data_IF_323420650883
#
_entry.id   IF_323420650883
#
_cell.length_a   1.000
_cell.length_b   1.000
_cell.length_c   1.000
_cell.angle_alpha   90.00
_cell.angle_beta   90.00
_cell.angle_gamma   90.00
#
_symmetry.space_group_name_H-M   'P 1'
#
loop_
_entity.id
_entity.type
_entity.pdbx_description
1 polymer ?
#
# COMPACT_ATOMS: atom_id res chain seq x y z
N UNK A 1 0.27 6.18 7.14
CA UNK A 1 1.50 6.50 5.59
C UNK A 1 1.27 8.18 5.40
N UNK A 2 0.25 8.51 4.96
CA UNK A 2 -0.36 9.75 4.07
C UNK A 2 -0.25 10.57 5.38
N UNK A 3 -0.43 10.37 7.19
CA UNK A 3 -0.78 11.02 8.28
C UNK A 3 0.51 11.61 8.17
N UNK A 4 1.72 11.47 7.81
CA UNK A 4 3.10 11.79 8.30
C UNK A 4 3.72 12.85 6.74
N UNK A 5 2.73 12.99 5.75
CA UNK A 5 3.10 13.92 4.60
C UNK A 5 2.77 15.28 5.63
N UNK A 6 3.28 16.60 5.31
CA UNK A 6 2.84 17.88 5.82
C UNK A 6 1.64 18.64 4.49
N UNK A 7 1.21 19.31 4.86
CA UNK A 7 0.05 19.72 4.06
C UNK A 7 -1.16 20.33 4.89
N UNK A 8 -1.81 21.35 4.29
CA UNK A 8 -2.74 21.88 5.15
C UNK A 8 -4.04 21.20 5.18
N UNK A 9 -4.63 20.31 3.91
CA UNK A 9 -5.35 19.72 4.39
C UNK A 9 -5.46 17.96 4.01
N UNK A 10 -5.77 17.29 4.21
CA UNK A 10 -5.82 15.46 4.25
C UNK A 10 -5.53 15.29 2.70
N UNK A 11 -6.31 16.31 1.70
CA UNK A 11 -6.31 16.04 -0.27
C UNK A 11 -5.09 16.63 -0.13
N UNK A 12 -4.23 17.83 0.35
CA UNK A 12 -2.79 17.96 0.13
C UNK A 12 -1.95 16.95 0.19
N UNK A 13 -1.97 16.57 1.59
CA UNK A 13 -0.87 15.43 1.36
C UNK A 13 -1.13 14.41 1.36
N UNK A 14 -2.63 14.21 0.78
CA UNK A 14 -2.77 12.39 -0.70
C UNK A 14 -1.70 12.68 -2.09
N UNK A 15 -2.16 14.09 -2.34
CA UNK A 15 -1.67 14.72 -3.78
C UNK A 15 0.08 14.74 -3.74
N UNK A 16 0.90 15.44 -2.71
CA UNK A 16 1.89 14.98 -1.95
C UNK A 16 1.88 13.52 -2.41
N UNK A 17 1.87 12.79 -1.57
CA UNK A 17 2.62 10.97 -1.13
C UNK A 17 2.40 11.04 -2.88
N UNK A 18 1.06 11.05 -3.45
CA UNK A 18 0.90 10.08 -4.89
C UNK A 18 1.76 11.25 -5.75
N UNK A 19 2.18 12.51 -5.80
CA UNK A 19 2.99 12.86 -7.04
C UNK A 19 4.26 12.57 -6.09
N UNK A 20 5.01 12.47 -5.34
CA UNK A 20 6.60 11.71 -4.40
C UNK A 20 6.33 10.52 -5.55
N UNK A 21 5.34 9.70 -4.93
CA UNK A 21 5.33 7.78 -6.25
C UNK A 21 5.01 7.73 -7.51
N UNK A 22 4.51 9.09 -7.95
CA UNK A 22 5.53 9.33 -9.43
C UNK A 22 6.79 10.11 -9.75
N UNK A 23 7.02 10.76 -9.04
CA UNK A 23 8.39 10.88 -9.13
C UNK A 23 9.95 10.12 -8.91
N UNK A 24 9.04 8.45 -8.37
CA UNK A 24 10.14 7.51 -8.28
C UNK A 24 10.92 7.01 -9.60
N UNK A 25 12.07 6.66 -9.15
CA UNK A 25 13.22 5.95 -10.54
C UNK A 25 12.28 5.15 -11.68
N UNK A 26 12.61 5.48 -12.38
CA UNK A 26 12.06 4.46 -13.82
C UNK A 26 12.04 2.63 -13.05
N UNK A 27 12.96 2.05 -12.52
CA UNK A 27 13.25 0.97 -12.38
C UNK A 27 12.21 0.38 -11.22
N UNK A 28 11.53 1.16 -10.42
CA UNK A 28 10.47 1.02 -9.15
C UNK A 28 9.27 0.72 -10.05
N UNK A 29 8.87 -0.32 -10.72
CA UNK A 29 7.94 -0.47 -11.51
C UNK A 29 6.62 -1.18 -10.18
N UNK A 30 6.66 -1.53 -9.25
CA UNK A 30 5.98 -2.75 -8.11
C UNK A 30 5.77 -1.69 -6.84
N UNK A 31 4.71 -1.45 -6.39
CA UNK A 31 4.81 -1.31 -5.14
C UNK A 31 3.72 -1.91 -4.50
N UNK A 32 3.77 -2.10 -2.86
CA UNK A 32 3.17 -2.56 -1.93
C UNK A 32 2.55 -1.87 -1.15
N UNK A 33 1.39 -1.66 -0.75
CA UNK A 33 0.37 -0.61 -0.03
C UNK A 33 0.44 -1.25 1.47
N UNK A 34 1.54 -1.03 2.29
CA UNK A 34 1.09 -1.31 3.50
C UNK A 34 0.37 -0.29 4.77
N UNK A 35 -1.00 -1.15 4.72
CA UNK A 35 -1.92 -0.85 5.13
C UNK A 35 -2.23 -1.72 6.66
N UNK A 36 -2.54 -0.96 7.94
CA UNK A 36 -2.58 -1.06 8.72
C UNK A 36 -4.17 -1.85 9.17
N UNK A 37 -4.73 -3.16 9.51
CA UNK A 37 -5.82 -3.86 9.49
C UNK A 37 -6.83 -4.03 8.01
N UNK A 38 -7.04 -2.41 7.89
CA UNK A 38 -7.85 -2.02 6.18
C UNK A 38 -7.09 -1.83 5.23
N UNK A 39 -8.04 -1.82 4.08
CA UNK A 39 -7.36 -1.70 2.92
C UNK A 39 -7.61 -0.35 2.21
N UNK A 40 -8.06 0.52 2.97
CA UNK A 40 -8.37 1.91 2.15
C UNK A 40 -7.60 2.66 1.45
N UNK A 41 -6.50 2.61 2.33
CA UNK A 41 -4.96 3.26 1.83
C UNK A 41 -4.57 2.96 0.22
N UNK A 42 -4.79 1.48 0.39
CA UNK A 42 -4.56 0.52 -1.06
C UNK A 42 -5.88 0.95 -2.20
N UNK A 43 -6.85 1.01 -1.65
CA UNK A 43 -7.95 1.43 -2.30
C UNK A 43 -8.07 2.55 -3.17
N UNK A 44 -7.48 3.77 -2.16
CA UNK A 44 -7.84 5.06 -2.79
C UNK A 44 -6.55 5.17 -3.77
N UNK A 45 -4.91 4.45 -3.69
CA UNK A 45 -4.19 4.54 -4.78
C UNK A 45 -4.67 4.40 -5.99
N UNK A 46 -4.82 2.34 -6.04
CA UNK A 46 -5.78 2.34 -6.86
C UNK A 46 -6.83 3.47 -7.58
N UNK A 47 -7.10 3.64 -6.87
CA UNK A 47 -8.52 4.80 -7.48
C UNK A 47 -7.27 6.33 -8.22
N UNK A 48 -6.13 6.67 -7.20
CA UNK A 48 -5.62 7.68 -8.36
C UNK A 48 -5.26 6.57 -9.95
N UNK A 49 -4.69 5.56 -9.84
CA UNK A 49 -3.81 5.08 -11.05
C UNK A 49 -5.24 4.65 -11.76
N UNK A 50 -6.61 4.14 -11.42
CA UNK A 50 -7.23 4.13 -12.19
C UNK A 50 -7.52 5.51 -13.24
N UNK A 51 -7.54 6.74 -12.56
CA UNK A 51 -7.82 7.95 -12.98
C UNK A 51 -6.27 8.10 -13.77
N UNK A 52 -5.73 7.57 -14.06
CA UNK A 52 -4.64 7.60 -15.31
C UNK A 52 -3.67 8.58 -14.67
N UNK A 53 -3.37 8.63 -13.17
CA UNK A 53 -2.05 9.06 -12.33
C UNK A 53 -0.82 7.30 -12.28
N UNK A 54 -0.01 7.81 -11.27
CA UNK A 54 1.20 6.33 -10.98
C UNK A 54 1.11 5.76 -12.42
N UNK A 55 1.73 6.17 -13.77
CA UNK A 55 1.79 5.71 -15.34
C UNK A 55 3.42 4.74 -14.73
N UNK A 56 4.15 5.50 -13.96
CA UNK A 56 5.31 4.88 -13.79
C UNK A 56 5.51 3.73 -13.27
N UNK A 57 4.27 3.40 -12.36
CA UNK A 57 4.31 1.99 -11.79
C UNK A 57 2.81 0.77 -12.13
N UNK A 58 3.59 -0.29 -12.38
CA UNK A 58 2.86 -1.27 -13.27
C UNK A 58 2.27 -2.30 -12.50
N UNK A 59 2.56 -2.44 -11.18
CA UNK A 59 2.03 -3.19 -10.44
C UNK A 59 1.37 -2.43 -8.90
N UNK A 60 0.37 -2.81 -8.03
CA UNK A 60 -0.06 -2.38 -6.53
C UNK A 60 -0.83 -3.76 -6.49
N UNK A 61 0.35 -3.79 -5.03
CA UNK A 61 -0.17 -5.02 -4.50
C UNK A 61 -0.72 -4.61 -2.54
N UNK A 62 -1.78 -4.68 -2.61
CA UNK A 62 -2.51 -4.60 -0.98
C UNK A 62 -1.53 -5.79 0.00
N UNK A 63 -0.58 -5.24 0.75
CA UNK A 63 -0.22 -5.15 1.45
C UNK A 63 -0.84 -4.75 3.33
N UNK A 64 -1.49 -5.90 3.63
CA UNK A 64 -1.94 -5.83 5.55
C UNK A 64 -0.78 -6.18 6.26
N UNK A 65 -0.52 -5.05 7.47
CA UNK A 65 0.02 -5.13 8.58
C UNK A 65 -1.18 -5.71 9.77
N UNK A 66 -0.85 -6.82 10.26
CA UNK A 66 -1.58 -7.26 11.54
C UNK A 66 -0.14 -7.44 12.90
N UNK A 67 -0.49 -6.49 14.15
CA UNK A 67 -0.01 -6.90 15.07
C UNK A 67 -0.91 -8.01 16.46
N UNK A 68 -0.29 -8.81 16.49
CA UNK A 68 -1.25 -9.60 17.24
C UNK A 68 -0.38 -9.36 19.00
N UNK A 69 -1.04 -9.49 19.90
CA UNK A 69 -0.81 -9.04 21.34
C UNK A 69 -0.49 -10.01 21.94
N UNK A 70 -1.37 -11.41 21.40
CA UNK A 70 -1.27 -12.72 22.42
C UNK A 70 -1.03 -13.61 21.64
N UNK A 71 -0.29 -14.53 21.32
CA UNK A 71 -0.34 -16.35 20.70
C UNK A 71 -1.12 -17.07 21.67
N UNK A 72 -2.03 -17.70 21.96
CA UNK A 72 -2.90 -18.36 23.27
C UNK A 72 -1.28 -19.57 23.91
N UNK A 73 -1.26 -19.51 24.78
CA UNK A 73 -0.21 -20.43 25.39
C UNK A 73 1.38 -20.73 25.94
N UNK A 74 1.92 -19.64 24.99
CA UNK A 74 3.46 -19.32 25.26
C UNK A 74 4.03 -17.75 25.93
N UNK A 75 4.86 -18.39 27.62
CA UNK A 75 5.08 -16.62 27.90
C UNK A 75 5.98 -15.92 27.64
N UNK A 76 7.01 -16.73 26.30
CA UNK A 76 7.99 -15.94 25.45
C UNK A 76 7.50 -15.24 24.39
N UNK A 77 6.72 -15.27 23.68
CA UNK A 77 6.09 -15.06 22.38
C UNK A 77 4.94 -14.23 22.83
N UNK A 78 5.75 -12.12 22.89
CA UNK A 78 5.38 -11.69 23.43
C UNK A 78 4.71 -10.53 22.04
N UNK A 79 4.71 -10.79 21.10
CA UNK A 79 4.07 -9.91 19.83
C UNK A 79 4.84 -10.29 18.96
N UNK A 80 3.86 -10.55 17.22
CA UNK A 80 4.33 -11.04 16.56
C UNK A 80 3.39 -9.73 14.96
N UNK A 81 4.54 -9.55 14.22
CA UNK A 81 3.92 -8.52 13.25
C UNK A 81 3.87 -9.49 12.13
N UNK A 82 2.43 -9.52 11.49
CA UNK A 82 2.27 -10.22 10.24
C UNK A 82 2.42 -9.34 8.96
N UNK A 83 2.92 -9.40 8.08
CA UNK A 83 2.60 -8.69 6.84
C UNK A 83 2.12 -9.92 5.70
N UNK A 84 0.69 -9.62 5.08
CA UNK A 84 0.02 -10.43 4.43
C UNK A 84 0.20 -9.74 2.93
N UNK A 85 0.88 -10.40 2.27
CA UNK A 85 0.82 -9.83 0.75
C UNK A 85 -0.67 -10.76 0.12
N UNK A 86 -1.28 -9.90 -0.93
CA UNK A 86 -2.66 -10.75 -1.57
C UNK A 86 -1.87 -10.78 -2.86
N UNK A 87 -1.73 -12.11 -3.42
CA UNK A 87 -1.96 -12.31 -5.26
C UNK A 87 -3.31 -12.20 -5.60
N UNK A 88 -2.93 -10.71 -6.02
CA UNK A 88 -4.88 -10.57 -7.05
C UNK A 88 -4.78 -11.57 -8.06
N UNK A 89 -4.44 -12.30 -8.05
CA UNK A 89 -4.96 -13.79 -9.28
C UNK A 89 -6.41 -13.45 -10.13
N UNK A 90 -6.57 -12.03 -10.86
CA UNK A 90 -8.29 -11.58 -11.07
C UNK A 90 -7.91 -10.37 -12.47
N UNK A 91 -8.11 -10.62 -13.49
CA UNK A 91 -7.98 -9.69 -14.91
C UNK A 91 -6.71 -8.73 -15.35
N UNK A 92 -5.83 -9.41 -15.40
CA UNK A 92 -4.70 -9.32 -16.24
C UNK A 92 -3.74 -10.02 -16.50
N UNK A 93 -4.51 -11.07 -17.34
CA UNK A 93 -3.85 -11.91 -18.42
C UNK A 93 -4.70 -11.17 -19.40
N UNK A 94 -3.43 -10.11 -19.59
CA UNK A 94 -3.37 -9.53 -21.16
C UNK A 94 -2.04 -8.54 -21.24
N UNK A 95 -0.81 -9.96 -20.97
CA UNK A 95 0.30 -9.73 -21.46
C UNK A 95 -0.08 -11.39 -22.60
N UNK A 96 -0.44 -10.91 -23.56
CA UNK A 96 -0.16 -11.54 -24.76
C UNK A 96 -0.14 -10.54 -26.35
#
# INVERSE_FOLDING_TARGET
MVSFYEGNSIEDKWEKFISDLEALPSEFKVLGINDYLFLDGYEKVVGYKQAGRLQNIECLFPVVEFRIKKFGGNKVFKRVNFHIIFSLRGKNQALS
#
